data_IF_468443128370
#
_entry.id   IF_468443128370
#
_cell.length_a   1.000
_cell.length_b   1.000
_cell.length_c   1.000
_cell.angle_alpha   90.00
_cell.angle_beta   90.00
_cell.angle_gamma   90.00
#
_symmetry.space_group_name_H-M   'P 1'
#
loop_
_entity.id
_entity.type
_entity.pdbx_description
1 polymer ?
#
# COMPACT_ATOMS: atom_id res chain seq x y z
N UNK A 1 -16.08 3.31 -0.64
CA UNK A 1 -15.51 3.39 0.62
C UNK A 1 -14.58 2.30 0.89
N UNK A 2 -12.97 2.34 1.59
CA UNK A 2 -11.87 1.69 1.81
C UNK A 2 -12.16 1.16 3.05
N UNK A 3 -13.43 0.15 3.46
CA UNK A 3 -13.69 -0.37 4.66
C UNK A 3 -13.38 -2.14 4.12
N UNK A 4 -12.48 -2.74 5.46
CA UNK A 4 -12.13 -3.71 5.58
C UNK A 4 -13.14 -4.71 5.15
N UNK A 5 -14.30 -4.67 5.08
CA UNK A 5 -15.81 -5.43 4.42
C UNK A 5 -15.56 -5.34 3.03
N UNK A 6 -15.57 -4.86 2.46
CA UNK A 6 -15.29 -4.24 1.26
C UNK A 6 -13.89 -5.27 0.41
N UNK A 7 -13.00 -5.28 1.06
CA UNK A 7 -12.04 -6.38 1.09
C UNK A 7 -11.85 -7.85 0.77
N UNK A 8 -13.30 -8.20 0.00
CA UNK A 8 -14.12 -9.66 0.26
C UNK A 8 -13.95 -10.32 -1.10
N UNK A 9 -13.86 -11.62 -1.50
CA UNK A 9 -14.27 -12.39 -2.16
C UNK A 9 -15.86 -11.90 -2.72
N UNK A 10 -17.07 -11.75 -1.76
CA UNK A 10 -17.99 -11.71 -2.27
C UNK A 10 -18.29 -10.10 -2.52
N UNK A 11 -17.58 -9.19 -2.34
CA UNK A 11 -17.70 -7.92 -2.99
C UNK A 11 -16.84 -8.05 -4.88
N UNK A 12 -15.87 -8.71 -5.06
CA UNK A 12 -15.23 -8.99 -6.12
C UNK A 12 -16.69 -9.01 -7.16
N UNK A 13 -17.59 -9.27 -7.36
CA UNK A 13 -18.72 -9.57 -8.33
C UNK A 13 -18.99 -7.93 -8.90
N UNK A 14 -19.15 -7.42 -7.65
CA UNK A 14 -19.88 -5.91 -8.21
C UNK A 14 -18.68 -5.14 -8.38
N UNK A 15 -17.27 -5.17 -8.12
CA UNK A 15 -16.17 -4.60 -8.78
C UNK A 15 -15.65 -5.03 -10.26
N UNK A 16 -15.95 -6.20 -10.55
CA UNK A 16 -16.33 -6.93 -11.97
C UNK A 16 -17.44 -6.15 -13.09
N UNK A 17 -18.19 -6.50 -12.49
CA UNK A 17 -19.63 -6.16 -13.37
C UNK A 17 -19.39 -4.50 -13.61
N UNK A 18 -19.11 -3.31 -12.38
CA UNK A 18 -18.63 -1.95 -12.69
C UNK A 18 -17.81 -1.74 -13.45
N UNK A 19 -16.78 -2.56 -13.98
CA UNK A 19 -15.84 -2.61 -14.83
C UNK A 19 -15.89 -2.85 -16.08
N UNK A 20 -16.81 -3.70 -16.20
CA UNK A 20 -17.37 -4.54 -17.23
C UNK A 20 -18.53 -3.37 -17.75
N UNK A 21 -19.35 -2.89 -17.25
CA UNK A 21 -20.16 -1.93 -17.69
C UNK A 21 -19.57 -0.71 -18.26
N UNK A 22 -18.43 -0.39 -17.22
CA UNK A 22 -17.41 1.20 -17.92
C UNK A 22 -16.66 0.22 -19.27
N UNK A 23 -16.98 -0.93 -19.89
CA UNK A 23 -16.24 -1.68 -21.15
C UNK A 23 -14.82 -1.36 -21.16
N UNK A 24 -14.17 -2.11 -19.66
CA UNK A 24 -12.64 -2.30 -19.56
C UNK A 24 -12.41 -3.09 -20.06
N UNK A 25 -10.84 -2.89 -20.88
CA UNK A 25 -10.34 -3.41 -21.92
C UNK A 25 -8.93 -4.11 -21.32
N UNK A 26 -8.05 -4.65 -21.45
CA UNK A 26 -6.75 -5.84 -21.36
C UNK A 26 -5.60 -4.29 -21.61
N UNK A 27 -5.77 -3.72 -22.78
CA UNK A 27 -4.86 -2.30 -22.56
C UNK A 27 -5.19 -1.15 -21.78
N UNK A 28 -6.15 -1.30 -21.07
CA UNK A 28 -6.63 0.25 -19.93
C UNK A 28 -5.64 -0.81 -18.61
N UNK A 29 -5.33 0.86 -18.07
CA UNK A 29 -4.53 0.79 -17.07
C UNK A 29 -5.69 1.13 -15.53
N UNK A 30 -5.77 0.28 -14.49
CA UNK A 30 -6.17 0.66 -13.39
C UNK A 30 -5.51 1.41 -12.24
N UNK A 31 -6.20 2.47 -11.99
CA UNK A 31 -5.54 3.89 -11.05
C UNK A 31 -6.21 3.17 -9.43
N UNK A 32 -5.48 2.75 -8.87
CA UNK A 32 -5.69 2.80 -7.27
C UNK A 32 -5.41 4.12 -6.95
N UNK A 33 -6.29 4.81 -5.74
CA UNK A 33 -6.18 6.03 -5.00
C UNK A 33 -6.49 5.52 -3.46
N UNK A 34 -6.06 5.62 -2.57
CA UNK A 34 -6.13 5.18 -1.26
C UNK A 34 -5.13 4.44 -0.22
N UNK A 35 -5.57 3.73 0.78
CA UNK A 35 -4.69 2.75 1.06
C UNK A 35 -4.26 1.38 0.66
N UNK A 36 -3.81 0.69 1.83
CA UNK A 36 -3.55 -1.10 2.00
C UNK A 36 -5.01 -1.67 1.30
N UNK A 37 -6.42 -1.57 1.53
CA UNK A 37 -7.26 -2.12 1.28
C UNK A 37 -7.92 -1.49 -0.60
N UNK A 38 -7.59 -0.47 -0.86
CA UNK A 38 -7.54 0.15 -1.99
C UNK A 38 -6.57 -0.46 -2.78
N UNK A 39 -5.14 -0.71 -2.48
CA UNK A 39 -4.37 -1.51 -3.25
C UNK A 39 -4.57 -3.22 -3.24
N UNK A 40 -5.19 -3.67 -2.30
CA UNK A 40 -5.12 -4.67 -1.87
C UNK A 40 -6.21 -5.34 -3.37
N UNK A 41 -7.40 -4.69 -3.24
CA UNK A 41 -8.72 -4.63 -4.12
C UNK A 41 -7.94 -4.73 -5.34
N UNK A 42 -7.45 -3.79 -5.66
CA UNK A 42 -7.35 -3.28 -7.01
C UNK A 42 -5.91 -3.75 -7.95
N UNK A 43 -4.78 -4.50 -6.70
CA UNK A 43 -4.10 -5.55 -6.92
C UNK A 43 -4.77 -7.02 -7.58
N UNK A 44 -5.27 -6.95 -6.57
CA UNK A 44 -6.37 -8.02 -7.18
C UNK A 44 -7.49 -8.62 -8.57
N UNK A 45 -7.57 -7.56 -8.31
CA UNK A 45 -8.71 -7.17 -9.84
C UNK A 45 -7.82 -6.95 -10.98
N UNK A 46 -6.62 -6.48 -10.86
CA UNK A 46 -5.61 -6.31 -11.67
C UNK A 46 -5.13 -7.34 -12.21
N UNK A 47 -5.05 -8.38 -11.58
CA UNK A 47 -4.18 -9.77 -11.68
C UNK A 47 -5.49 -10.82 -12.38
N UNK A 48 -6.53 -10.61 -12.13
CA UNK A 48 -7.22 -11.55 -12.13
C UNK A 48 -8.23 -11.29 -13.45
N UNK A 49 -8.80 -9.68 -13.85
CA UNK A 49 -9.81 -9.42 -14.93
C UNK A 49 -8.63 -9.74 -16.37
N UNK A 50 -9.56 -9.79 -17.59
CA UNK A 50 -9.05 -10.26 -18.53
C UNK A 50 -7.76 -10.76 -18.74
N UNK A 51 -7.38 -11.64 -17.92
CA UNK A 51 -6.23 -12.44 -17.38
C UNK A 51 -4.53 -11.53 -17.30
N UNK A 52 -5.05 -9.92 -16.60
CA UNK A 52 -4.41 -9.28 -16.72
C UNK A 52 -4.08 -8.12 -16.79
N UNK A 53 -4.46 -7.03 -16.43
CA UNK A 53 -4.64 -5.64 -16.68
C UNK A 53 -3.27 -4.66 -15.89
N UNK A 54 -2.64 -3.69 -16.29
CA UNK A 54 -1.57 -3.10 -15.74
C UNK A 54 -2.31 -2.13 -14.58
N UNK A 55 -1.80 -2.00 -13.65
CA UNK A 55 -2.17 -1.04 -12.43
C UNK A 55 -1.17 -0.17 -12.10
N UNK A 56 -1.47 1.06 -11.33
CA UNK A 56 -0.45 2.27 -10.80
C UNK A 56 -1.32 2.72 -9.80
N UNK A 57 -0.53 2.96 -8.51
CA UNK A 57 -1.05 3.04 -7.42
C UNK A 57 -0.08 4.75 -6.65
N UNK A 58 -1.37 5.36 -6.26
CA UNK A 58 -1.04 6.93 -5.37
C UNK A 58 -2.03 6.22 -3.75
N UNK A 59 -0.92 6.09 -2.89
CA UNK A 59 -1.06 5.70 -1.83
C UNK A 59 -1.57 6.92 -1.03
N UNK A 60 -2.46 6.82 -0.24
CA UNK A 60 -3.23 8.00 0.41
C UNK A 60 -2.88 8.38 1.68
N UNK A 61 -2.68 7.14 2.55
CA UNK A 61 -2.32 7.21 4.02
C UNK A 61 -0.91 7.02 4.44
N UNK A 62 -0.19 7.17 5.40
CA UNK A 62 0.80 6.65 5.71
C UNK A 62 1.91 5.52 6.10
N UNK A 63 0.53 4.51 6.21
CA UNK A 63 1.50 3.07 6.37
C UNK A 63 1.25 2.51 4.75
N UNK A 64 0.61 2.87 3.88
CA UNK A 64 0.34 2.53 2.54
C UNK A 64 1.75 3.52 1.61
N UNK A 65 1.93 4.82 2.07
CA UNK A 65 3.58 4.66 1.62
C UNK A 65 4.82 4.18 2.12
N UNK A 66 4.66 4.36 3.33
CA UNK A 66 5.79 3.96 4.21
C UNK A 66 6.32 2.28 3.98
N UNK A 67 5.42 1.71 3.90
CA UNK A 67 5.46 0.17 3.95
C UNK A 67 4.94 -0.77 2.42
N UNK A 68 3.58 -0.81 2.60
CA UNK A 68 2.71 -1.91 2.01
C UNK A 68 2.99 -1.65 0.17
N UNK A 69 3.49 -0.22 0.08
CA UNK A 69 2.74 0.11 -1.66
C UNK A 69 4.06 -0.32 -2.43
N UNK A 70 5.50 -1.05 -1.74
CA UNK A 70 6.30 -1.49 -3.05
C UNK A 70 6.11 -2.97 -2.31
N UNK A 71 5.07 -3.36 -2.08
CA UNK A 71 4.95 -4.68 -2.14
C UNK A 71 4.15 -5.43 -3.01
N UNK A 72 4.51 -6.61 -3.51
CA UNK A 72 3.49 -7.18 -4.45
C UNK A 72 2.70 -8.43 -4.50
N UNK A 73 2.26 -8.39 -3.21
CA UNK A 73 1.25 -9.36 -2.15
C UNK A 73 -0.10 -8.05 -2.19
N UNK A 74 -0.81 -9.06 -2.63
CA UNK A 74 -2.60 -8.48 -2.54
C UNK A 74 -2.87 -9.44 -1.59
N UNK A 75 -3.88 -8.95 -0.72
CA UNK A 75 -4.82 -9.80 0.09
C UNK A 75 -6.38 -9.66 -0.09
N UNK A 76 -7.20 -10.98 -0.11
CA UNK A 76 -8.78 -10.96 0.29
C UNK A 76 -8.99 -11.61 0.84
N UNK A 77 -10.19 -11.04 1.85
CA UNK A 77 -11.18 -12.09 2.56
C UNK A 77 -12.19 -13.09 2.17
N UNK A 78 -12.53 -13.78 2.80
CA UNK A 78 -13.39 -14.98 2.50
C UNK A 78 -13.68 -15.09 3.71
N UNK A 79 -15.12 -15.53 3.51
CA UNK A 79 -16.00 -16.31 4.64
C UNK A 79 -15.85 -16.01 5.75
N UNK A 80 -15.38 -14.74 6.33
CA UNK A 80 -14.94 -14.26 7.40
C UNK A 80 -12.93 -14.52 8.06
N UNK A 81 -12.50 -15.35 7.07
CA UNK A 81 -11.02 -15.14 6.74
C UNK A 81 -10.40 -14.34 6.43
N UNK A 82 -9.34 -13.46 7.13
CA UNK A 82 -8.85 -12.37 6.64
C UNK A 82 -7.31 -13.11 5.85
N UNK A 83 -7.18 -12.34 4.39
CA UNK A 83 -6.07 -12.21 3.82
C UNK A 83 -5.89 -13.48 3.26
N UNK A 84 -7.28 -14.74 3.22
CA UNK A 84 -7.21 -16.04 2.70
C UNK A 84 -6.54 -16.21 1.25
N UNK A 85 -6.93 -15.40 0.45
CA UNK A 85 -7.01 -14.92 -0.86
C UNK A 85 -5.79 -14.41 -1.40
N UNK A 86 -4.74 -13.88 -2.18
CA UNK A 86 -3.87 -13.36 -2.66
C UNK A 86 -3.35 -13.59 -3.92
N UNK A 87 -2.61 -12.59 -4.90
CA UNK A 87 -1.80 -12.74 -5.46
C UNK A 87 -0.58 -11.39 -5.25
N UNK A 88 0.29 -11.99 -6.41
CA UNK A 88 1.87 -11.10 -6.50
C UNK A 88 1.64 -10.30 -7.75
N UNK A 89 1.20 -9.26 -7.65
CA UNK A 89 0.89 -8.53 -8.83
C UNK A 89 1.43 -6.71 -8.13
N UNK A 90 2.49 -6.25 -8.89
CA UNK A 90 3.02 -5.07 -8.33
C UNK A 90 2.50 -4.72 -9.28
N UNK A 91 2.28 -3.25 -8.84
CA UNK A 91 1.86 -1.87 -9.53
C UNK A 91 3.20 -1.20 -11.07
N UNK A 92 2.41 -0.78 -11.96
CA UNK A 92 3.75 -0.55 -13.06
C UNK A 92 4.49 0.48 -12.49
N UNK A 93 3.49 1.08 -11.65
CA UNK A 93 3.89 3.17 -11.00
C UNK A 93 3.71 3.37 -9.59
N UNK A 94 4.53 3.77 -9.15
CA UNK A 94 3.91 3.97 -7.39
C UNK A 94 4.19 5.50 -7.23
N UNK A 95 2.83 6.94 -6.78
CA UNK A 95 3.49 7.92 -7.03
C UNK A 95 3.11 8.20 -5.34
N UNK A 96 3.96 8.84 -4.92
CA UNK A 96 4.08 8.95 -3.41
C UNK A 96 3.84 10.84 -3.22
N UNK A 97 3.03 10.97 -2.30
CA UNK A 97 2.90 12.11 -2.34
C UNK A 97 2.28 12.62 -0.62
N UNK A 98 3.39 13.26 0.25
CA UNK A 98 2.86 13.93 1.67
C UNK A 98 1.55 14.77 1.80
N UNK A 99 1.41 15.40 0.44
CA UNK A 99 -0.19 16.16 0.30
C UNK A 99 -1.14 15.53 0.30
N UNK A 100 -1.46 14.05 0.48
CA UNK A 100 -2.32 13.04 0.56
C UNK A 100 -2.37 12.93 2.40
N UNK A 101 -1.41 13.02 3.45
CA UNK A 101 -1.25 13.18 4.10
C UNK A 101 -1.91 14.43 5.52
N UNK A 102 -2.14 15.58 4.65
CA UNK A 102 -3.00 16.63 5.05
C UNK A 102 -4.48 16.34 5.51
N UNK A 103 -4.91 15.64 4.93
CA UNK A 103 -6.36 15.21 5.32
C UNK A 103 -6.22 13.87 6.39
N UNK A 104 -5.06 12.98 6.79
CA UNK A 104 -5.55 12.06 7.55
C UNK A 104 -5.78 12.11 9.00
N UNK A 105 -6.17 11.24 9.57
CA UNK A 105 -6.53 11.51 11.15
C UNK A 105 -5.54 11.38 11.99
N UNK A 106 -5.20 12.02 13.21
CA UNK A 106 -3.85 12.17 13.62
C UNK A 106 -3.33 10.20 14.20
N UNK A 107 -4.46 9.84 14.48
CA UNK A 107 -4.22 8.22 14.80
C UNK A 107 -3.75 7.36 13.98
N UNK A 108 -4.22 7.79 12.38
CA UNK A 108 -3.84 6.70 11.36
C UNK A 108 -2.11 7.59 10.79
N UNK A 109 -2.05 8.60 11.35
CA UNK A 109 -0.63 9.24 11.10
C UNK A 109 0.27 8.44 12.10
N UNK A 110 0.03 8.38 12.91
CA UNK A 110 0.47 7.83 14.50
C UNK A 110 0.69 6.19 13.89
N UNK A 111 -0.36 5.84 13.52
CA UNK A 111 -0.33 4.00 12.90
C UNK A 111 1.04 4.05 12.20
N UNK A 112 0.92 4.84 11.24
CA UNK A 112 2.37 4.73 9.95
C UNK A 112 3.39 5.06 10.75
N UNK A 113 3.82 5.46 11.47
CA UNK A 113 4.67 6.08 12.09
C UNK A 113 5.13 4.94 13.04
N UNK A 114 4.44 4.45 14.05
CA UNK A 114 4.90 3.37 14.57
C UNK A 114 5.10 1.99 13.21
N UNK A 115 4.67 1.66 12.23
CA UNK A 115 5.54 1.18 11.02
C UNK A 115 6.59 1.43 10.75
N UNK A 116 6.85 2.56 10.36
CA UNK A 116 8.02 3.30 10.03
C UNK A 116 9.13 3.26 11.35
N UNK A 117 9.14 3.59 12.05
CA UNK A 117 9.86 3.00 13.19
C UNK A 117 10.26 1.92 13.90
N UNK A 118 9.37 0.94 13.33
CA UNK A 118 9.33 -1.08 13.18
C UNK A 118 10.41 -0.78 11.87
N UNK A 119 10.03 -0.97 11.06
CA UNK A 119 11.17 -0.80 9.80
C UNK A 119 12.53 -0.66 10.05
N UNK A 120 12.57 0.72 10.31
CA UNK A 120 14.09 1.38 11.25
C UNK A 120 14.93 0.76 11.93
N UNK A 121 14.02 0.36 13.37
CA UNK A 121 14.71 -0.63 14.04
C UNK A 121 15.34 -1.82 14.06
N UNK A 122 14.28 -2.90 12.40
CA UNK A 122 14.85 -3.56 12.12
C UNK A 122 16.34 -3.84 11.14
N UNK A 123 15.97 -2.59 10.60
CA UNK A 123 17.81 -1.99 9.75
C UNK A 123 18.50 -1.91 10.26
N UNK A 124 18.55 -1.48 12.08
CA UNK A 124 19.29 -1.38 12.93
C UNK A 124 19.45 0.04 14.04
N UNK A 125 20.57 -0.10 14.82
CA UNK A 125 20.53 1.08 16.01
C UNK A 125 20.60 2.42 15.18
N UNK A 126 21.12 2.57 14.08
CA UNK A 126 21.72 3.98 13.65
C UNK A 126 20.84 4.74 12.85
N UNK A 127 19.94 3.42 11.99
CA UNK A 127 18.25 3.87 11.28
C UNK A 127 17.35 4.01 12.09
N UNK A 128 16.92 3.50 13.59
CA UNK A 128 16.64 3.68 14.22
C UNK A 128 16.56 4.88 15.12
N UNK A 129 18.06 5.40 15.37
CA UNK A 129 18.34 6.55 15.76
C UNK A 129 17.89 7.87 15.33
N UNK A 130 18.19 7.83 14.08
CA UNK A 130 17.86 8.78 13.16
C UNK A 130 16.57 9.12 12.99
N UNK A 131 16.11 8.07 12.97
CA UNK A 131 14.35 8.76 12.93
C UNK A 131 13.56 9.24 14.24
N UNK A 132 14.18 8.32 15.31
CA UNK A 132 13.53 8.73 16.57
C UNK A 132 14.33 10.28 16.82
N UNK A 133 15.52 10.61 15.97
CA UNK A 133 15.78 12.42 16.32
C UNK A 133 14.78 12.69 15.79
N UNK A 134 14.02 12.66 14.74
CA UNK A 134 13.47 13.63 13.58
C UNK A 134 11.56 13.25 14.28
N UNK A 135 11.55 12.57 15.42
CA UNK A 135 10.08 12.33 15.46
C UNK A 135 9.18 13.19 15.70
N UNK A 136 9.14 14.28 16.41
CA UNK A 136 8.29 15.35 16.64
C UNK A 136 8.17 15.78 15.54
N UNK A 137 9.23 16.60 14.18
CA UNK A 137 9.18 16.96 13.31
C UNK A 137 8.62 16.36 12.01
N UNK A 138 7.89 15.09 12.43
CA UNK A 138 7.54 13.98 11.50
C UNK A 138 5.97 14.70 10.73
N UNK A 139 5.89 15.20 12.17
CA UNK A 139 3.98 15.30 12.27
C UNK A 139 4.04 17.32 11.64
N UNK A 140 5.16 17.88 11.85
CA UNK A 140 5.00 19.40 10.93
C UNK A 140 5.56 19.68 9.93
N UNK A 141 6.45 18.61 9.70
CA UNK A 141 7.53 19.01 8.78
C UNK A 141 7.32 17.63 7.34
N UNK A 142 7.09 18.40 6.20
CA UNK A 142 6.38 17.19 5.26
C UNK A 142 7.41 16.68 4.43
N UNK A 143 8.98 17.55 4.45
CA UNK A 143 10.11 17.06 3.48
C UNK A 143 10.99 15.95 4.57
N UNK A 144 11.26 16.22 6.26
CA UNK A 144 11.26 15.47 7.08
C UNK A 144 10.58 14.49 6.57
N UNK A 145 9.09 14.60 6.54
CA UNK A 145 8.19 12.93 6.84
C UNK A 145 8.66 12.45 5.28
N UNK A 146 9.06 12.76 4.31
CA UNK A 146 9.14 12.63 2.98
C UNK A 146 10.75 11.69 2.55
N UNK A 147 11.28 12.27 3.21
CA UNK A 147 12.71 11.39 3.75
C UNK A 147 12.83 10.42 4.54
N UNK A 148 11.57 10.10 5.61
CA UNK A 148 11.87 9.12 6.11
C UNK A 148 11.00 7.96 5.53
N UNK A 149 9.89 8.34 5.01
CA UNK A 149 9.07 7.54 3.82
C UNK A 149 10.11 6.36 2.62
N UNK A 150 10.58 7.36 1.96
CA UNK A 150 12.17 7.25 1.24
C UNK A 150 12.71 5.97 2.06
N UNK A 151 13.61 6.31 3.27
CA UNK A 151 14.19 5.46 3.55
C UNK A 151 13.40 4.05 3.82
N UNK A 152 12.21 4.03 4.97
CA UNK A 152 11.67 3.36 5.09
C UNK A 152 11.76 2.46 3.86
N UNK A 153 11.50 2.52 2.78
CA UNK A 153 10.89 2.08 1.34
C UNK A 153 12.45 1.61 0.81
N UNK A 154 13.75 2.06 0.92
CA UNK A 154 14.82 2.12 0.94
C UNK A 154 15.35 0.60 1.34
N UNK A 155 14.71 0.20 2.49
CA UNK A 155 15.28 -0.70 3.85
C UNK A 155 14.21 -2.04 3.39
N UNK A 156 13.05 -1.66 3.32
CA UNK A 156 11.86 -2.35 2.90
C UNK A 156 12.48 -3.53 1.53
N UNK A 157 12.81 -2.32 0.77
CA UNK A 157 13.45 -3.02 -0.77
C UNK A 157 14.68 -4.03 -0.73
N UNK A 158 15.47 -3.67 0.20
CA UNK A 158 16.79 -4.34 0.45
C UNK A 158 16.24 -6.10 0.96
N UNK A 159 14.91 -5.79 1.66
CA UNK A 159 14.19 -7.47 2.47
C UNK A 159 13.69 -8.01 1.17
N UNK A 160 12.61 -7.29 0.43
CA UNK A 160 12.28 -7.79 -0.68
C UNK A 160 12.99 -8.29 -1.71
N UNK A 161 14.04 -7.74 -1.94
CA UNK A 161 15.08 -7.97 -3.25
C UNK A 161 15.84 -9.88 -3.29
N UNK A 162 15.83 -10.43 -1.51
CA UNK A 162 15.94 -11.09 -1.04
C UNK A 162 15.05 -12.46 -0.82
N UNK A 163 13.61 -12.14 -0.71
CA UNK A 163 12.68 -12.77 -0.66
C UNK A 163 11.58 -12.36 -1.01
N UNK A 164 11.13 -12.15 -2.52
CA UNK A 164 9.97 -11.48 -3.14
C UNK A 164 8.69 -11.93 -2.62
N UNK A 165 8.42 -13.50 -2.33
CA UNK A 165 7.42 -14.45 -2.27
C UNK A 165 7.33 -14.55 -0.88
N UNK A 166 8.23 -14.33 -0.03
CA UNK A 166 7.78 -14.26 1.68
C UNK A 166 7.92 -15.75 2.11
N UNK A 167 9.14 -16.29 1.42
CA UNK A 167 8.74 -17.97 1.99
C UNK A 167 9.98 -18.25 2.76
#
# INVERSE_FOLDING_TARGET
>A
DAHEENKSLEKLPDYVEFLIDNRIRRNHMLVAIGGGIMQDITSFLAATILRGVEWTFYPTTLLSQADSCIGSKSSINCRGSKNILGTFTPPQKIYLSTRFLSTLALRELKSGVGEMLKVHAIAGPHDFQSIATDYDDLFSDSEIMMKRIRRSLEIKKEYIEKDEFDK
#
